data_IF_631668834794
#
_entry.id   IF_631668834794
#
_cell.length_a   1.000
_cell.length_b   1.000
_cell.length_c   1.000
_cell.angle_alpha   90.00
_cell.angle_beta   90.00
_cell.angle_gamma   90.00
#
_symmetry.space_group_name_H-M   'P 1'
#
loop_
_entity.id
_entity.type
_entity.pdbx_description
1 polymer ?
#
# COMPACT_ATOMS: atom_id res chain seq x y z
N UNK A 1 4.23 -15.55 -20.22
CA UNK A 1 3.81 -14.65 -19.56
C UNK A 1 2.87 -14.50 -18.59
N UNK A 2 2.38 -15.24 -17.83
CA UNK A 2 1.18 -15.38 -16.88
C UNK A 2 0.47 -13.85 -16.50
N UNK A 3 -0.82 -13.55 -16.70
CA UNK A 3 -1.61 -12.85 -16.01
C UNK A 3 -1.72 -13.09 -14.87
N UNK A 4 -1.12 -12.74 -13.94
CA UNK A 4 -1.30 -13.12 -12.47
C UNK A 4 -3.03 -11.94 -12.05
N UNK A 5 -3.92 -12.67 -12.47
CA UNK A 5 -5.20 -11.65 -11.66
C UNK A 5 -4.80 -12.38 -10.44
N UNK A 6 -4.82 -10.77 -9.59
CA UNK A 6 -4.29 -10.42 -8.15
C UNK A 6 -5.44 -10.25 -7.36
N UNK A 7 -6.48 -10.61 -7.30
CA UNK A 7 -8.07 -11.19 -6.68
C UNK A 7 -7.45 -11.46 -5.00
N UNK A 8 -8.08 -10.23 -4.42
CA UNK A 8 -7.64 -10.15 -2.67
C UNK A 8 -9.21 -10.32 -2.09
N UNK A 9 -9.67 -11.74 -1.67
CA UNK A 9 -11.44 -11.41 -0.74
C UNK A 9 -10.91 -10.56 0.49
N UNK A 10 -12.50 -9.77 0.26
CA UNK A 10 -12.78 -8.97 1.50
C UNK A 10 -11.73 -10.02 2.76
N UNK A 11 -12.64 -10.89 3.14
CA UNK A 11 -11.95 -11.33 4.73
C UNK A 11 -10.54 -11.59 4.99
N UNK A 12 -9.93 -11.93 3.47
CA UNK A 12 -8.81 -11.78 4.14
C UNK A 12 -7.63 -10.19 4.34
N UNK A 13 -8.34 -9.53 3.93
CA UNK A 13 -8.17 -7.57 4.46
C UNK A 13 -8.67 -7.30 6.23
N UNK A 14 -10.15 -8.21 6.14
CA UNK A 14 -10.20 -7.73 7.45
C UNK A 14 -9.90 -7.27 8.78
N UNK A 15 -9.42 -8.34 9.24
CA UNK A 15 -8.11 -7.89 10.85
C UNK A 15 -7.31 -7.36 10.06
N UNK A 16 -6.61 -6.86 8.99
CA UNK A 16 -5.40 -6.20 8.75
C UNK A 16 -6.00 -4.56 8.75
N UNK A 17 -7.49 -4.56 7.64
CA UNK A 17 -7.56 -3.34 7.29
C UNK A 17 -8.12 -2.59 8.71
N UNK A 18 -8.87 -3.18 9.61
CA UNK A 18 -9.12 -3.11 10.96
C UNK A 18 -8.01 -2.47 11.53
N UNK A 19 -7.05 -3.18 11.53
CA UNK A 19 -5.97 -2.74 12.25
C UNK A 19 -5.29 -1.81 11.88
N UNK A 20 -5.22 -1.69 10.98
CA UNK A 20 -4.36 -0.16 10.04
C UNK A 20 -5.50 1.41 10.21
N UNK A 21 -6.61 1.08 10.07
CA UNK A 21 -7.59 1.92 10.40
C UNK A 21 -7.62 2.25 12.03
N UNK A 22 -7.72 1.44 12.54
CA UNK A 22 -7.42 1.97 14.16
C UNK A 22 -6.07 2.29 14.85
N UNK A 23 -4.91 1.94 14.45
CA UNK A 23 -3.95 2.41 14.57
C UNK A 23 -3.96 3.82 13.80
N UNK A 24 -3.99 4.17 12.50
CA UNK A 24 -3.82 5.36 12.00
C UNK A 24 -4.48 6.57 12.09
N UNK A 25 -6.00 6.22 12.72
CA UNK A 25 -6.89 6.84 11.45
C UNK A 25 -7.66 7.38 10.70
N UNK A 26 -7.16 6.09 9.64
CA UNK A 26 -7.63 6.67 8.24
C UNK A 26 -8.89 6.18 8.30
N UNK A 27 -9.80 6.29 7.04
CA UNK A 27 -10.73 6.35 6.75
C UNK A 27 -10.65 3.90 6.12
N UNK A 28 -12.11 4.05 5.84
CA UNK A 28 -11.67 2.41 5.18
C UNK A 28 -11.20 2.14 4.29
N UNK A 29 -11.30 2.81 3.37
CA UNK A 29 -10.95 2.50 2.30
C UNK A 29 -9.21 2.56 1.96
N UNK A 30 -8.54 3.75 2.61
CA UNK A 30 -7.14 3.65 2.88
C UNK A 30 -6.74 2.71 3.29
N UNK A 31 -7.14 2.09 4.71
CA UNK A 31 -6.78 0.76 4.90
C UNK A 31 -6.90 -0.67 4.05
N UNK A 32 -8.03 -0.72 3.64
CA UNK A 32 -7.91 -2.16 2.48
C UNK A 32 -7.02 -1.84 1.75
N UNK A 33 -6.35 -0.58 0.91
CA UNK A 33 -5.25 -0.83 0.07
C UNK A 33 -3.91 -0.87 0.64
N UNK A 34 -3.43 0.06 1.87
CA UNK A 34 -2.83 -0.63 3.08
C UNK A 34 -2.55 -2.07 3.53
N UNK A 35 -3.99 -2.48 4.01
CA UNK A 35 -3.37 -4.04 4.21
C UNK A 35 -3.50 -4.88 2.75
N UNK A 36 -3.73 -4.38 1.58
CA UNK A 36 -3.63 -5.66 -0.07
C UNK A 36 -1.92 -5.52 0.00
N UNK A 37 -1.34 -3.92 0.04
CA UNK A 37 0.00 -3.75 0.19
C UNK A 37 0.54 -4.58 1.08
N UNK A 38 0.22 -4.59 2.21
CA UNK A 38 1.10 -5.01 3.35
C UNK A 38 0.88 -6.88 2.82
N UNK A 39 -0.13 -7.87 2.55
CA UNK A 39 -0.66 -9.12 2.66
C UNK A 39 0.44 -9.62 1.18
N UNK A 40 0.51 -8.83 0.27
CA UNK A 40 1.23 -8.91 -0.96
C UNK A 40 2.77 -8.82 -0.92
N UNK A 41 3.13 -8.08 0.15
CA UNK A 41 4.44 -7.47 0.41
C UNK A 41 4.80 -6.31 -0.92
N UNK A 42 3.87 -5.68 -1.38
CA UNK A 42 3.33 -4.58 -2.37
C UNK A 42 4.41 -3.52 -1.95
N UNK A 43 4.29 -2.43 -2.65
CA UNK A 43 4.75 -1.07 -2.46
C UNK A 43 3.60 -0.30 -2.60
N UNK A 44 3.08 0.16 -1.82
CA UNK A 44 1.84 0.94 -2.21
C UNK A 44 2.27 2.64 -2.47
N UNK A 45 1.68 3.08 -3.81
CA UNK A 45 2.55 4.52 -4.78
C UNK A 45 0.48 5.10 -5.04
N UNK A 46 0.79 5.82 -4.00
CA UNK A 46 -0.55 7.01 -4.03
C UNK A 46 -0.17 8.75 -4.08
N UNK A 47 -1.47 9.62 -4.63
CA UNK A 47 -1.69 10.96 -4.88
C UNK A 47 -2.40 11.02 -3.81
N UNK A 48 -2.41 10.60 -2.69
CA UNK A 48 -3.17 10.81 -1.01
C UNK A 48 -1.82 10.91 -0.12
N UNK A 49 -1.02 11.96 0.69
CA UNK A 49 -0.51 12.32 1.36
C UNK A 49 -0.41 11.17 2.91
N UNK A 50 -2.01 11.46 3.07
CA UNK A 50 -2.61 10.95 4.13
C UNK A 50 -2.50 9.38 4.31
N UNK A 51 -2.76 8.86 2.87
CA UNK A 51 -2.92 7.38 2.71
C UNK A 51 -1.53 7.56 2.79
N UNK A 52 -0.34 7.83 2.40
CA UNK A 52 0.75 7.40 2.54
C UNK A 52 1.83 7.27 3.26
N UNK A 53 1.17 8.29 4.56
CA UNK A 53 2.01 8.67 5.73
C UNK A 53 1.33 7.32 6.82
N UNK A 54 0.12 7.14 6.50
CA UNK A 54 -0.78 5.87 7.42
C UNK A 54 -0.03 4.41 6.74
N UNK A 55 0.47 4.38 5.83
CA UNK A 55 1.41 3.02 5.40
C UNK A 55 2.37 2.93 6.05
N UNK A 56 2.91 3.81 5.96
CA UNK A 56 4.44 4.20 6.26
C UNK A 56 4.27 3.93 7.60
N UNK A 57 3.06 4.50 8.67
CA UNK A 57 3.21 4.25 9.95
C UNK A 57 2.87 2.64 10.48
N UNK A 58 2.35 1.66 9.29
CA UNK A 58 1.88 0.60 9.60
C UNK A 58 2.59 -0.35 8.95
N UNK A 59 4.22 0.02 9.12
CA UNK A 59 5.57 -0.42 8.64
C UNK A 59 4.94 -1.27 6.78
N UNK A 60 4.46 -0.65 6.59
CA UNK A 60 3.99 -0.82 4.69
C UNK A 60 5.17 0.02 3.75
N UNK A 61 5.79 -0.12 2.99
CA UNK A 61 6.12 0.77 1.99
C UNK A 61 5.79 1.08 1.15
N UNK A 62 5.83 2.73 1.27
CA UNK A 62 4.61 3.67 0.38
C UNK A 62 5.54 4.97 -0.46
N UNK A 63 4.96 5.44 -1.12
CA UNK A 63 5.76 7.07 -1.76
C UNK A 63 4.12 7.47 -2.42
N UNK A 64 3.89 8.86 -2.12
CA UNK A 64 3.78 10.06 -2.41
C UNK A 64 3.93 10.04 -4.06
N UNK A 65 3.52 9.79 -5.17
CA UNK A 65 3.88 10.18 -6.38
C UNK A 65 4.68 11.56 -6.89
N UNK A 66 3.99 12.85 -6.66
CA UNK A 66 3.84 13.39 -7.10
C UNK A 66 5.30 14.21 -6.15
N UNK A 67 6.01 13.84 -4.84
CA UNK A 67 7.40 14.11 -5.11
C UNK A 67 8.09 13.15 -4.79
N UNK A 68 7.80 11.76 -4.85
CA UNK A 68 8.91 10.88 -4.35
C UNK A 68 8.74 9.98 -5.81
N UNK A 69 8.10 10.58 -7.13
CA UNK A 69 8.79 9.87 -8.43
C UNK A 69 9.87 9.32 -8.75
N UNK A 70 11.13 9.73 -8.42
CA UNK A 70 12.14 9.29 -9.24
C UNK A 70 12.72 8.29 -8.27
N UNK A 71 12.41 8.35 -7.08
CA UNK A 71 13.18 7.42 -5.98
C UNK A 71 12.06 6.00 -6.49
N UNK A 72 10.64 5.64 -7.12
CA UNK A 72 9.81 5.10 -7.47
C UNK A 72 10.69 4.71 -8.60
N UNK A 73 10.88 5.19 -9.73
CA UNK A 73 11.82 4.51 -10.76
C UNK A 73 13.04 4.15 -10.43
N UNK A 74 13.92 4.55 -9.76
CA UNK A 74 14.90 4.28 -9.42
C UNK A 74 14.78 2.62 -8.82
N UNK A 75 13.76 2.47 -8.04
CA UNK A 75 13.19 0.97 -7.38
C UNK A 75 13.20 0.38 -8.72
N UNK A 76 12.02 0.97 -9.50
CA UNK A 76 11.61 -0.32 -9.97
C UNK A 76 12.90 -0.55 -10.84
N UNK A 77 13.69 0.18 -12.07
CA UNK A 77 14.50 0.36 -12.77
C UNK A 77 15.90 -0.75 -12.44
N UNK A 78 16.16 -0.13 -11.13
CA UNK A 78 17.54 -1.31 -10.94
C UNK A 78 17.20 -2.75 -10.97
N UNK A 79 16.24 -3.33 -10.62
CA UNK A 79 15.77 -4.81 -10.96
C UNK A 79 16.07 -5.38 -12.12
N UNK A 80 17.51 -5.31 -12.59
CA UNK A 80 18.04 -5.28 -13.85
C UNK A 80 18.80 -6.95 -13.57
#
# INVERSE_FOLDING_TARGET
>A
MTLLFFLIETKDLDGIAFSTAFETGSRAIDAFYIAAAKIRSAILVSNDKIQVESAKKFKVEAYYLVEEFDQIKEKLYQKK
#
